data_IF_871479516945
#
_entry.id   IF_871479516945
#
_cell.length_a   1.000
_cell.length_b   1.000
_cell.length_c   1.000
_cell.angle_alpha   90.00
_cell.angle_beta   90.00
_cell.angle_gamma   90.00
#
_symmetry.space_group_name_H-M   'P 1'
#
loop_
_entity.id
_entity.type
_entity.pdbx_description
1 polymer ?
#
# COMPACT_ATOMS: atom_id res chain seq x y z
N UNK A 1 -5.97 -14.48 2.07
CA UNK A 1 -6.93 -13.43 2.20
C UNK A 1 -7.94 -13.33 1.56
N UNK A 2 -9.41 -12.77 2.72
CA UNK A 2 -10.09 -13.10 1.64
C UNK A 2 -10.24 -11.64 0.54
N UNK A 3 -8.94 -11.18 0.77
CA UNK A 3 -9.18 -9.56 0.00
C UNK A 3 -7.98 -9.94 -1.24
N UNK A 4 -7.58 -11.19 -1.45
CA UNK A 4 -6.29 -11.05 -2.49
C UNK A 4 -6.72 -10.93 -3.53
N UNK A 5 -6.13 -9.73 -4.32
CA UNK A 5 -6.23 -9.46 -5.40
C UNK A 5 -7.39 -8.13 -5.32
N UNK A 6 -7.96 -7.77 -4.39
CA UNK A 6 -8.73 -6.64 -4.61
C UNK A 6 -8.07 -5.64 -4.42
N UNK A 7 -6.50 -5.62 -4.39
CA UNK A 7 -5.38 -4.06 -4.57
C UNK A 7 -6.36 -3.34 -5.78
N UNK A 8 -6.04 -4.57 -7.09
CA UNK A 8 -5.95 -3.99 -8.74
C UNK A 8 -7.38 -3.36 -8.73
N UNK A 9 -8.37 -3.77 -8.13
CA UNK A 9 -9.50 -3.34 -8.11
C UNK A 9 -9.71 -1.76 -7.72
N UNK A 10 -9.34 -1.64 -6.70
CA UNK A 10 -9.02 -0.36 -6.03
C UNK A 10 -8.32 0.43 -6.62
N UNK A 11 -7.30 -0.17 -7.13
CA UNK A 11 -6.09 0.63 -8.00
C UNK A 11 -7.07 1.58 -9.35
N UNK A 12 -8.15 0.43 -9.93
CA UNK A 12 -8.42 0.85 -11.48
C UNK A 12 -9.60 1.69 -10.58
N UNK A 13 -10.48 1.41 -9.94
CA UNK A 13 -11.84 2.45 -9.40
C UNK A 13 -11.42 4.00 -8.47
N UNK A 14 -10.43 3.80 -8.44
CA UNK A 14 -10.15 5.03 -7.52
C UNK A 14 -9.07 6.18 -8.00
N UNK A 15 -9.63 7.32 -8.68
CA UNK A 15 -9.18 8.20 -8.91
C UNK A 15 -7.99 8.81 -8.88
N UNK A 16 -7.81 9.07 -7.79
CA UNK A 16 -6.69 9.35 -7.01
C UNK A 16 -5.34 8.27 -6.63
N UNK A 17 -5.72 6.74 -6.82
CA UNK A 17 -4.89 6.20 -6.73
C UNK A 17 -4.05 5.64 -8.47
N UNK A 18 -4.74 6.38 -9.34
CA UNK A 18 -3.58 6.24 -10.54
C UNK A 18 -2.34 6.90 -10.92
N UNK A 19 -1.60 6.19 -10.67
CA UNK A 19 0.28 6.41 -10.83
C UNK A 19 0.21 6.80 -9.86
N UNK A 20 -0.01 6.23 -8.58
CA UNK A 20 0.76 6.10 -7.50
C UNK A 20 1.63 5.06 -7.27
N UNK A 21 2.74 4.89 -6.48
CA UNK A 21 3.80 3.97 -6.22
C UNK A 21 3.17 2.78 -5.44
N UNK A 22 1.88 1.94 -5.76
CA UNK A 22 1.45 0.97 -5.29
C UNK A 22 2.24 -0.27 -4.97
N UNK A 23 2.56 -0.39 -3.41
CA UNK A 23 3.60 -1.45 -3.22
C UNK A 23 3.11 -2.64 -2.43
N UNK A 24 3.45 -3.89 -2.77
CA UNK A 24 3.38 -5.37 -2.37
C UNK A 24 4.89 -5.17 -1.01
N UNK A 25 4.03 -5.18 0.30
CA UNK A 25 5.25 -5.54 1.80
C UNK A 25 5.21 -7.14 1.56
N UNK A 26 6.19 -7.62 0.50
CA UNK A 26 6.30 -9.42 1.17
C UNK A 26 7.03 -10.09 2.26
N UNK A 27 6.25 -11.49 2.08
CA UNK A 27 6.53 -12.09 3.59
C UNK A 27 5.59 -11.56 4.99
N UNK A 28 4.33 -10.95 4.54
CA UNK A 28 3.48 -10.26 5.82
C UNK A 28 2.36 -11.04 5.74
N UNK A 29 1.42 -11.53 6.65
CA UNK A 29 -0.14 -11.83 6.62
C UNK A 29 -0.55 -10.82 6.91
N UNK A 30 -1.71 -10.92 7.33
CA UNK A 30 -2.73 -9.98 7.41
C UNK A 30 -2.81 -8.92 8.54
N UNK A 31 -1.88 -8.89 9.13
CA UNK A 31 -1.99 -7.98 10.07
C UNK A 31 -0.07 -7.56 10.04
N UNK A 32 0.00 -6.52 8.78
CA UNK A 32 1.39 -5.96 8.43
C UNK A 32 1.62 -5.45 8.86
N UNK A 33 1.48 -4.50 9.79
CA UNK A 33 2.07 -3.76 10.54
C UNK A 33 2.56 -4.55 11.87
N UNK A 34 2.55 -5.73 12.32
CA UNK A 34 3.05 -6.78 13.01
C UNK A 34 4.07 -7.29 12.87
N UNK A 35 4.09 -7.63 11.49
CA UNK A 35 4.97 -8.66 10.80
C UNK A 35 6.37 -7.89 10.58
N UNK A 36 5.62 -6.59 10.04
CA UNK A 36 6.18 -5.38 9.04
C UNK A 36 6.29 -3.90 8.85
N UNK A 37 6.42 -3.35 10.46
CA UNK A 37 5.99 -2.22 10.51
C UNK A 37 6.78 -1.50 10.49
N UNK A 38 8.21 -1.68 10.36
CA UNK A 38 9.11 -0.69 9.69
C UNK A 38 9.10 -0.24 7.86
N UNK A 39 8.72 -1.77 7.31
CA UNK A 39 8.44 -1.29 5.98
C UNK A 39 7.36 -0.62 5.16
N UNK A 40 5.90 -1.00 6.44
CA UNK A 40 5.07 -0.46 5.89
C UNK A 40 5.27 0.96 6.55
N UNK A 41 6.10 1.70 7.61
CA UNK A 41 6.16 2.99 7.93
C UNK A 41 7.04 3.95 6.87
N UNK A 42 7.97 3.29 6.56
CA UNK A 42 8.68 3.56 5.00
C UNK A 42 8.10 3.87 4.05
N UNK A 43 6.98 3.09 3.86
CA UNK A 43 6.61 3.07 2.56
C UNK A 43 5.08 4.40 2.79
N UNK A 44 4.63 4.21 3.26
CA UNK A 44 3.79 5.48 4.15
C UNK A 44 4.58 6.82 3.73
N UNK A 45 5.76 6.89 4.63
CA UNK A 45 6.68 8.46 4.50
C UNK A 45 6.73 8.79 3.09
N UNK A 46 7.22 7.46 2.20
CA UNK A 46 7.40 8.04 0.93
C UNK A 46 6.38 8.66 0.00
N UNK A 47 5.15 7.99 0.23
CA UNK A 47 3.74 8.38 -0.24
C UNK A 47 3.36 9.51 -0.37
N UNK A 48 3.74 10.02 1.45
CA UNK A 48 3.05 11.50 1.78
C UNK A 48 4.36 12.56 0.98
N UNK A 49 5.54 12.08 0.97
CA UNK A 49 6.38 13.01 0.36
C UNK A 49 6.65 13.03 -1.11
N UNK A 50 5.82 12.21 -1.48
CA UNK A 50 5.38 11.89 -3.00
C UNK A 50 4.20 12.95 -3.25
N UNK A 51 3.35 13.16 -2.24
CA UNK A 51 2.28 13.86 -2.47
C UNK A 51 1.99 15.44 -1.56
N UNK A 52 3.06 15.93 -2.00
CA UNK A 52 2.82 17.36 -1.21
C UNK A 52 1.46 18.31 -1.04
N UNK A 53 1.42 18.90 -0.26
CA UNK A 53 0.17 19.86 -0.72
C UNK A 53 0.12 21.02 -1.29
#
# INVERSE_FOLDING_TARGET
>A
PISKGMDGFWQEKIPGAQGQKHTTIKNAGHFVQEEKGPELAEVIIEFIKSNPK
#
